data_IF_351100216213
#
_entry.id   IF_351100216213
#
_cell.length_a   1.000
_cell.length_b   1.000
_cell.length_c   1.000
_cell.angle_alpha   90.00
_cell.angle_beta   90.00
_cell.angle_gamma   90.00
#
_symmetry.space_group_name_H-M   'P 1'
#
loop_
_entity.id
_entity.type
_entity.pdbx_description
1 polymer ?
#
# COMPACT_ATOMS: atom_id res chain seq x y z
N UNK A 1 -86.24 -6.62 -3.73
CA UNK A 1 -86.26 -7.61 -4.16
C UNK A 1 -87.07 -8.70 -2.74
N UNK A 2 -87.69 -9.54 -3.34
CA UNK A 2 -88.98 -10.38 -2.08
C UNK A 2 -87.89 -10.96 -0.81
N UNK A 3 -88.10 -10.53 0.06
CA UNK A 3 -87.43 -11.22 1.74
C UNK A 3 -86.93 -12.49 1.30
N UNK A 4 -87.84 -13.70 0.55
CA UNK A 4 -87.32 -14.57 0.52
C UNK A 4 -86.40 -14.97 -0.26
N UNK A 5 -86.30 -14.21 -1.89
CA UNK A 5 -85.44 -14.64 -2.73
C UNK A 5 -83.83 -13.79 -1.91
N UNK A 6 -84.51 -12.52 -1.09
CA UNK A 6 -82.86 -11.99 -0.81
C UNK A 6 -82.17 -13.15 0.32
N UNK A 7 -82.97 -13.77 0.84
CA UNK A 7 -82.35 -14.91 1.59
C UNK A 7 -81.78 -16.27 1.37
N UNK A 8 -82.79 -16.08 0.40
CA UNK A 8 -81.94 -17.61 -0.57
C UNK A 8 -80.53 -17.08 -1.40
N UNK A 9 -80.30 -15.93 -1.96
CA UNK A 9 -79.54 -15.61 -2.59
C UNK A 9 -78.10 -15.40 -1.53
N UNK A 10 -78.71 -14.62 -0.32
CA UNK A 10 -77.83 -14.76 0.04
C UNK A 10 -77.14 -15.92 1.40
N UNK A 11 -77.97 -16.65 1.81
CA UNK A 11 -77.65 -18.04 1.84
C UNK A 11 -76.17 -18.23 0.77
N UNK A 12 -77.03 -18.51 -0.62
CA UNK A 12 -76.20 -19.23 -1.53
C UNK A 12 -74.23 -18.48 -1.51
N UNK A 13 -74.57 -16.91 -1.80
CA UNK A 13 -73.58 -16.17 -1.54
C UNK A 13 -72.51 -16.46 -0.45
N UNK A 14 -73.21 -16.94 1.03
CA UNK A 14 -72.28 -17.20 2.60
C UNK A 14 -71.68 -18.89 1.74
N UNK A 15 -72.33 -19.54 1.71
CA UNK A 15 -72.09 -20.97 0.75
C UNK A 15 -70.53 -21.00 0.12
N UNK A 16 -71.00 -20.03 -0.99
CA UNK A 16 -69.65 -19.61 -1.69
C UNK A 16 -68.85 -19.54 -1.38
N UNK A 17 -68.74 -18.41 -0.44
CA UNK A 17 -67.46 -17.91 0.48
C UNK A 17 -66.52 -18.86 1.32
N UNK A 18 -67.52 -19.66 2.06
CA UNK A 18 -66.87 -20.46 2.44
C UNK A 18 -66.42 -22.00 2.18
N UNK A 19 -67.08 -22.35 0.94
CA UNK A 19 -66.40 -23.38 -0.10
C UNK A 19 -64.97 -22.94 -0.51
N UNK A 20 -64.94 -21.23 -0.78
CA UNK A 20 -63.58 -20.80 -1.59
C UNK A 20 -62.58 -20.34 0.00
N UNK A 21 -62.89 -20.28 0.97
CA UNK A 21 -62.37 -20.23 2.51
C UNK A 21 -62.01 -21.76 2.88
N UNK A 22 -62.53 -22.46 2.47
CA UNK A 22 -61.92 -23.88 2.73
C UNK A 22 -61.45 -24.30 1.69
N UNK A 23 -61.12 -24.02 0.58
CA UNK A 23 -60.65 -24.78 -0.37
C UNK A 23 -61.35 -25.66 -0.97
N UNK A 24 -62.60 -25.83 -0.88
CA UNK A 24 -63.52 -26.61 -1.37
C UNK A 24 -63.90 -27.41 -2.62
N UNK A 25 -63.62 -28.11 -3.76
CA UNK A 25 -63.76 -28.53 -4.92
C UNK A 25 -65.21 -28.52 -5.13
N UNK A 26 -65.90 -28.55 -4.02
CA UNK A 26 -67.75 -28.50 -4.27
C UNK A 26 -68.22 -27.62 -4.74
N UNK A 27 -66.97 -26.25 -4.55
CA UNK A 27 -67.34 -24.58 -5.19
C UNK A 27 -67.58 -24.81 -6.91
N UNK A 28 -66.72 -25.32 -7.48
CA UNK A 28 -67.12 -25.69 -8.99
C UNK A 28 -68.44 -25.88 -9.87
N UNK A 29 -69.06 -26.70 -8.75
CA UNK A 29 -71.11 -27.75 -9.06
C UNK A 29 -71.63 -26.33 -9.52
N UNK A 30 -71.22 -25.23 -8.89
CA UNK A 30 -72.12 -23.94 -8.61
C UNK A 30 -72.21 -22.80 -9.47
N UNK A 31 -70.81 -23.40 -10.35
CA UNK A 31 -71.19 -22.49 -11.80
C UNK A 31 -72.12 -23.33 -12.75
N UNK A 32 -72.64 -22.20 -13.55
CA UNK A 32 -73.62 -22.68 -14.81
C UNK A 32 -72.38 -23.01 -16.22
N UNK A 33 -73.41 -24.27 -16.92
CA UNK A 33 -72.74 -24.67 -18.17
C UNK A 33 -72.58 -22.98 -18.94
N UNK A 34 -73.05 -21.88 -19.00
CA UNK A 34 -72.91 -20.50 -19.83
C UNK A 34 -72.59 -20.12 -18.77
N UNK A 35 -70.74 -20.43 -18.50
CA UNK A 35 -70.07 -19.31 -16.98
C UNK A 35 -69.15 -18.15 -18.16
N UNK A 36 -68.88 -17.45 -17.45
CA UNK A 36 -68.13 -16.25 -18.11
C UNK A 36 -67.26 -15.95 -16.86
N UNK A 37 -66.12 -15.54 -16.64
CA UNK A 37 -65.40 -14.71 -15.25
C UNK A 37 -63.81 -14.24 -15.88
N UNK A 38 -63.14 -13.18 -14.65
CA UNK A 38 -62.22 -12.72 -14.67
C UNK A 38 -61.42 -12.75 -13.66
N UNK A 39 -60.49 -13.21 -13.39
CA UNK A 39 -59.34 -13.01 -12.18
C UNK A 39 -58.78 -11.64 -11.83
N UNK A 40 -58.70 -11.33 -10.43
CA UNK A 40 -57.63 -9.90 -9.91
C UNK A 40 -56.63 -9.84 -10.65
N UNK A 41 -55.68 -11.63 -11.34
CA UNK A 41 -54.51 -11.19 -11.82
C UNK A 41 -54.36 -11.77 -13.06
N UNK A 42 -55.47 -12.17 -13.91
CA UNK A 42 -55.86 -12.63 -15.33
C UNK A 42 -56.31 -11.31 -16.01
N UNK A 43 -55.10 -10.94 -17.54
CA UNK A 43 -55.81 -10.06 -18.35
C UNK A 43 -56.36 -10.84 -19.46
N UNK A 44 -57.46 -11.57 -19.13
CA UNK A 44 -58.61 -12.21 -19.97
C UNK A 44 -59.38 -12.53 -19.60
N UNK A 45 -60.22 -12.73 -20.11
CA UNK A 45 -62.02 -13.33 -19.74
C UNK A 45 -62.13 -14.83 -20.30
N UNK A 46 -62.17 -15.54 -19.25
CA UNK A 46 -62.44 -16.60 -19.07
C UNK A 46 -63.83 -16.92 -19.82
N UNK A 47 -64.34 -17.26 -20.60
CA UNK A 47 -65.73 -17.88 -21.19
C UNK A 47 -66.07 -19.29 -21.23
N UNK A 48 -64.92 -19.71 -20.64
CA UNK A 48 -65.61 -21.76 -20.32
C UNK A 48 -65.76 -22.09 -19.09
N UNK A 49 -67.02 -22.80 -18.64
CA UNK A 49 -67.02 -23.44 -17.21
C UNK A 49 -65.51 -24.19 -17.02
N UNK A 50 -65.00 -25.35 -17.76
CA UNK A 50 -64.13 -25.77 -17.32
C UNK A 50 -62.77 -25.22 -17.23
N UNK A 51 -62.68 -24.24 -18.30
CA UNK A 51 -61.43 -22.86 -17.65
C UNK A 51 -61.59 -22.67 -16.65
N UNK A 52 -63.00 -22.11 -16.23
CA UNK A 52 -63.08 -21.46 -14.86
C UNK A 52 -62.58 -22.23 -13.71
N UNK A 53 -62.92 -23.87 -13.89
CA UNK A 53 -62.89 -24.85 -12.58
C UNK A 53 -61.11 -25.29 -12.65
N UNK A 54 -60.66 -25.31 -13.72
CA UNK A 54 -59.28 -25.09 -13.79
C UNK A 54 -58.55 -24.05 -13.21
N UNK A 55 -58.84 -23.37 -13.21
CA UNK A 55 -58.56 -21.90 -12.56
C UNK A 55 -58.37 -21.93 -10.74
N UNK A 56 -59.72 -22.55 -10.83
CA UNK A 56 -60.57 -22.30 -9.24
C UNK A 56 -59.43 -23.15 -8.70
N UNK A 57 -59.15 -24.04 -9.16
CA UNK A 57 -58.36 -25.43 -8.62
C UNK A 57 -56.94 -25.05 -8.95
N UNK A 58 -56.21 -24.80 -9.23
CA UNK A 58 -54.63 -23.52 -9.36
C UNK A 58 -54.75 -23.03 -8.39
N UNK A 59 -55.89 -21.68 -8.62
CA UNK A 59 -55.95 -21.22 -7.07
C UNK A 59 -56.03 -21.74 -5.54
N UNK A 60 -56.48 -22.49 -5.29
CA UNK A 60 -56.67 -23.64 -4.38
C UNK A 60 -55.55 -24.51 -4.16
N UNK A 61 -54.83 -24.74 -5.15
CA UNK A 61 -53.52 -26.10 -5.03
C UNK A 61 -51.97 -24.37 -4.41
N UNK A 62 -52.18 -23.10 -5.07
CA UNK A 62 -50.94 -22.53 -4.40
C UNK A 62 -51.27 -21.68 -3.35
N UNK A 63 -52.18 -21.97 -2.12
CA UNK A 63 -52.42 -21.44 -1.08
C UNK A 63 -53.16 -22.90 -0.32
N UNK A 64 -51.97 -23.93 -0.31
CA UNK A 64 -52.72 -24.79 1.08
C UNK A 64 -53.14 -24.32 2.38
N UNK A 65 -54.54 -25.17 2.49
CA UNK A 65 -55.29 -24.80 3.76
C UNK A 65 -56.16 -23.70 3.90
N UNK A 66 -56.88 -23.59 5.08
CA UNK A 66 -57.89 -22.79 4.96
C UNK A 66 -57.75 -21.16 5.17
N UNK A 67 -58.09 -20.48 4.02
CA UNK A 67 -57.69 -18.84 4.37
C UNK A 67 -58.96 -18.00 4.96
N UNK A 68 -58.61 -17.20 5.68
CA UNK A 68 -59.90 -16.14 6.10
C UNK A 68 -60.24 -15.15 5.35
N UNK A 69 -61.74 -14.86 5.02
CA UNK A 69 -62.44 -13.93 4.31
C UNK A 69 -62.92 -13.18 5.40
N UNK A 70 -62.83 -11.81 5.59
CA UNK A 70 -63.15 -10.74 6.75
C UNK A 70 -64.31 -9.78 5.70
N UNK A 71 -65.18 -9.98 5.96
CA UNK A 71 -66.62 -9.34 4.64
C UNK A 71 -66.58 -7.89 5.53
N UNK A 72 -66.70 -6.94 4.62
CA UNK A 72 -66.56 -5.53 5.22
C UNK A 72 -67.99 -4.94 4.18
N UNK A 73 -68.51 -5.51 3.06
CA UNK A 73 -69.79 -5.31 2.71
C UNK A 73 -70.44 -5.81 1.78
N UNK A 74 -71.70 -6.27 1.50
CA UNK A 74 -72.20 -6.52 0.60
C UNK A 74 -73.61 -6.10 -0.07
N UNK A 75 -73.80 -6.40 -1.40
CA UNK A 75 -74.98 -5.06 -1.46
C UNK A 75 -75.52 -6.44 -2.89
N UNK A 76 -76.79 -7.46 -2.33
CA UNK A 76 -77.73 -7.69 -3.63
C UNK A 76 -78.57 -7.10 -4.48
N UNK A 77 -78.50 -6.78 -6.06
CA UNK A 77 -79.25 -6.58 -6.91
C UNK A 77 -80.41 -7.28 -7.44
N UNK A 78 -80.97 -7.24 -7.83
CA UNK A 78 -82.23 -7.59 -8.37
C UNK A 78 -82.32 -6.93 -9.49
N UNK A 79 -81.68 -7.64 -11.32
CA UNK A 79 -81.79 -7.09 -12.20
C UNK A 79 -83.09 -7.71 -13.10
N UNK A 80 -83.82 -8.76 -12.61
CA UNK A 80 -85.14 -9.86 -12.88
C UNK A 80 -85.22 -10.86 -12.28
N UNK A 81 -86.42 -11.43 -12.28
CA UNK A 81 -86.69 -12.18 -11.30
C UNK A 81 -86.12 -13.38 -11.35
N UNK A 82 -85.28 -14.11 -12.82
CA UNK A 82 -84.36 -14.70 -12.82
C UNK A 82 -82.63 -14.54 -12.78
N UNK A 83 -82.27 -13.27 -12.32
CA UNK A 83 -81.31 -13.06 -12.88
C UNK A 83 -80.59 -11.58 -11.10
N UNK A 84 -79.57 -12.14 -10.57
CA UNK A 84 -79.35 -11.60 -9.15
C UNK A 84 -77.99 -11.49 -9.15
N UNK A 85 -77.63 -10.15 -9.46
CA UNK A 85 -76.15 -9.75 -9.32
C UNK A 85 -75.98 -9.02 -7.53
N UNK A 86 -74.90 -9.56 -7.36
CA UNK A 86 -74.41 -9.85 -5.52
C UNK A 86 -72.51 -9.45 -5.38
N UNK A 87 -72.77 -8.18 -5.10
CA UNK A 87 -71.15 -7.29 -5.13
C UNK A 87 -70.34 -7.35 -3.38
N UNK A 88 -69.43 -7.81 -3.72
CA UNK A 88 -68.66 -7.93 -2.10
C UNK A 88 -67.40 -7.32 -2.03
N UNK A 89 -66.98 -6.37 -1.07
CA UNK A 89 -65.93 -6.03 -0.75
C UNK A 89 -65.23 -6.99 0.21
N UNK A 90 -64.27 -7.50 0.87
CA UNK A 90 -63.80 -8.26 1.74
C UNK A 90 -62.38 -8.34 2.10
N UNK A 91 -61.65 -8.44 2.69
CA UNK A 91 -59.89 -8.85 2.83
C UNK A 91 -59.98 -10.46 2.89
N UNK A 92 -58.73 -10.67 2.45
CA UNK A 92 -57.93 -12.23 2.25
C UNK A 92 -57.32 -12.24 2.74
N UNK A 93 -57.24 -12.99 4.24
CA UNK A 93 -55.91 -13.47 5.23
C UNK A 93 -55.30 -15.22 4.57
N UNK A 94 -54.38 -14.86 4.07
CA UNK A 94 -53.68 -15.98 3.69
C UNK A 94 -53.06 -16.45 5.54
N UNK A 95 -52.62 -17.60 5.46
CA UNK A 95 -51.72 -18.36 6.63
C UNK A 95 -50.58 -18.17 6.20
N UNK A 96 -49.99 -17.07 5.57
CA UNK A 96 -48.69 -16.29 5.59
C UNK A 96 -48.62 -14.68 6.40
N UNK A 97 -47.86 -14.57 7.64
CA UNK A 97 -47.69 -13.30 8.20
C UNK A 97 -47.57 -12.18 7.27
N UNK A 98 -47.99 -10.97 7.59
CA UNK A 98 -47.64 -9.81 6.69
C UNK A 98 -47.90 -10.04 5.39
N UNK A 99 -48.86 -10.76 4.49
CA UNK A 99 -49.03 -11.08 3.15
C UNK A 99 -49.63 -9.29 2.45
N UNK A 100 -49.33 -8.75 1.63
CA UNK A 100 -50.27 -7.57 0.82
C UNK A 100 -51.49 -7.89 1.18
N UNK A 101 -52.03 -9.21 0.17
CA UNK A 101 -53.21 -9.09 0.37
C UNK A 101 -54.59 -9.06 1.69
N UNK A 102 -53.91 -8.94 2.39
CA UNK A 102 -54.74 -8.91 4.19
C UNK A 102 -54.83 -7.33 4.08
N UNK A 103 -54.15 -6.29 3.49
CA UNK A 103 -54.50 -5.60 3.57
C UNK A 103 -55.22 -4.51 2.72
N UNK A 104 -55.48 -5.32 1.71
CA UNK A 104 -56.14 -5.21 -0.09
C UNK A 104 -57.41 -5.35 -0.05
N UNK A 105 -58.45 -4.62 -0.24
CA UNK A 105 -59.69 -4.35 -0.16
C UNK A 105 -60.32 -5.73 -1.66
N UNK A 106 -60.61 -6.62 -1.81
CA UNK A 106 -61.06 -7.47 -2.66
C UNK A 106 -62.41 -7.07 -3.32
N UNK A 107 -62.78 -7.18 -4.17
CA UNK A 107 -64.02 -6.95 -5.20
C UNK A 107 -64.31 -7.72 -5.49
N UNK A 108 -65.42 -8.34 -5.23
CA UNK A 108 -66.49 -9.62 -6.10
C UNK A 108 -67.58 -9.51 -6.68
N UNK A 109 -68.42 -9.47 -8.17
CA UNK A 109 -68.89 -9.26 -8.54
C UNK A 109 -69.73 -11.06 -9.00
N UNK A 110 -70.84 -11.46 -7.96
CA UNK A 110 -71.87 -12.54 -8.68
C UNK A 110 -72.64 -12.53 -9.11
N UNK A 111 -72.92 -13.06 -10.50
CA UNK A 111 -73.94 -13.18 -11.11
C UNK A 111 -74.65 -14.38 -11.09
N UNK A 112 -75.87 -14.67 -10.37
CA UNK A 112 -76.79 -15.95 -10.31
C UNK A 112 -77.98 -15.68 -11.16
N UNK A 113 -78.25 -17.02 -11.67
CA UNK A 113 -79.32 -16.99 -12.49
C UNK A 113 -79.82 -18.18 -12.14
N UNK A 114 -81.12 -17.89 -12.40
CA UNK A 114 -81.77 -19.29 -11.99
C UNK A 114 -82.12 -19.98 -13.37
N UNK A 115 -81.70 -21.08 -13.12
CA UNK A 115 -81.94 -22.74 -14.05
C UNK A 115 -82.74 -23.09 -13.62
N UNK A 116 -83.83 -23.67 -14.37
CA UNK A 116 -84.95 -24.19 -13.42
C UNK A 116 -85.24 -23.99 -12.51
N UNK A 117 -85.20 -25.49 -11.05
CA UNK A 117 -85.27 -24.73 -10.15
C UNK A 117 -84.34 -24.42 -8.89
N UNK A 118 -82.89 -24.25 -9.78
CA UNK A 118 -81.55 -24.37 -8.94
C UNK A 118 -81.01 -22.75 -9.42
N UNK A 119 -80.50 -22.48 -8.26
CA UNK A 119 -79.40 -20.65 -8.57
C UNK A 119 -78.02 -21.21 -9.07
N UNK A 120 -77.48 -21.30 -10.35
CA UNK A 120 -75.96 -20.95 -10.88
C UNK A 120 -75.35 -19.59 -10.61
N UNK A 121 -74.20 -20.13 -10.52
CA UNK A 121 -73.15 -18.79 -11.09
C UNK A 121 -73.33 -18.49 -12.41
N UNK A 122 -73.12 -17.83 -13.02
CA UNK A 122 -72.88 -17.40 -14.70
C UNK A 122 -72.04 -16.75 -15.17
N UNK A 123 -71.76 -16.01 -13.57
CA UNK A 123 -70.52 -14.57 -13.85
C UNK A 123 -69.91 -14.64 -12.76
N UNK A 124 -68.31 -14.89 -12.69
CA UNK A 124 -67.63 -14.16 -11.18
C UNK A 124 -66.47 -12.97 -11.77
N UNK A 125 -66.06 -12.45 -11.41
CA UNK A 125 -65.09 -11.22 -11.54
C UNK A 125 -64.30 -10.76 -10.01
N UNK A 126 -63.47 -11.40 -9.74
CA UNK A 126 -63.37 -10.46 -8.68
C UNK A 126 -61.83 -9.58 -8.94
N UNK A 127 -61.59 -8.49 -8.19
CA UNK A 127 -60.32 -7.63 -8.88
C UNK A 127 -59.91 -7.02 -7.24
N UNK A 128 -59.05 -7.44 -7.16
CA UNK A 128 -57.83 -6.41 -5.80
C UNK A 128 -57.31 -4.97 -6.55
N UNK A 129 -57.67 -3.83 -6.03
CA UNK A 129 -56.93 -2.76 -6.33
C UNK A 129 -56.19 -2.74 -6.03
N UNK A 130 -54.51 -2.56 -6.77
CA UNK A 130 -53.34 -1.92 -6.13
C UNK A 130 -53.58 -0.76 -5.18
N UNK A 131 -53.00 -0.29 -4.49
CA UNK A 131 -52.84 0.93 -3.85
C UNK A 131 -52.48 2.33 -4.40
N UNK A 132 -51.90 2.08 -5.73
CA UNK A 132 -51.41 2.53 -6.34
C UNK A 132 -52.07 4.12 -6.89
N UNK A 133 -53.20 3.67 -6.94
CA UNK A 133 -53.92 4.73 -7.35
C UNK A 133 -55.08 5.62 -6.25
N UNK A 134 -54.22 6.80 -6.42
CA UNK A 134 -55.08 7.53 -5.20
C UNK A 134 -56.65 8.02 -5.58
N UNK A 135 -57.36 8.59 -4.49
CA UNK A 135 -58.81 8.88 -4.49
C UNK A 135 -58.73 9.66 -5.88
N UNK A 136 -59.76 9.77 -6.66
CA UNK A 136 -60.59 10.59 -8.32
C UNK A 136 -59.28 10.23 -9.12
N UNK A 137 -58.44 9.43 -9.27
CA UNK A 137 -57.20 8.40 -10.14
C UNK A 137 -58.38 7.47 -10.81
N UNK A 138 -58.14 7.39 -12.19
CA UNK A 138 -58.44 6.08 -12.83
C UNK A 138 -57.23 4.92 -12.97
N UNK A 139 -56.59 5.59 -13.32
CA UNK A 139 -54.77 4.94 -13.57
C UNK A 139 -53.98 5.41 -12.90
N UNK A 140 -52.63 4.71 -11.73
CA UNK A 140 -51.96 5.19 -11.22
C UNK A 140 -50.82 5.75 -11.56
N UNK A 141 -51.13 6.58 -12.39
CA UNK A 141 -49.91 7.20 -13.75
C UNK A 141 -49.14 8.37 -13.07
N UNK A 142 -49.42 8.90 -11.94
CA UNK A 142 -48.79 10.16 -11.09
C UNK A 142 -47.62 9.35 -9.96
N UNK A 143 -48.33 8.02 -9.21
CA UNK A 143 -47.61 7.51 -8.56
C UNK A 143 -46.38 6.63 -8.78
N UNK A 144 -46.89 6.34 -10.01
CA UNK A 144 -45.53 5.37 -10.60
C UNK A 144 -44.80 6.33 -11.60
N UNK A 145 -45.16 7.19 -12.26
CA UNK A 145 -44.32 8.44 -12.71
C UNK A 145 -43.46 8.83 -11.31
N UNK A 146 -43.84 9.24 -10.07
CA UNK A 146 -42.92 9.42 -8.66
C UNK A 146 -41.99 8.48 -8.60
N UNK A 147 -42.39 7.15 -8.43
CA UNK A 147 -41.67 6.08 -8.19
C UNK A 147 -40.77 5.77 -9.14
N UNK A 148 -40.77 5.81 -10.65
CA UNK A 148 -39.67 5.98 -11.53
C UNK A 148 -38.87 7.11 -11.44
N UNK A 149 -39.17 8.16 -11.32
CA UNK A 149 -38.45 9.27 -10.91
C UNK A 149 -37.45 9.47 -9.74
N UNK A 150 -37.66 8.60 -8.71
CA UNK A 150 -37.11 8.49 -7.62
C UNK A 150 -36.17 7.42 -7.76
N UNK A 151 -36.77 5.84 -8.38
CA UNK A 151 -35.63 5.26 -8.74
C UNK A 151 -34.27 5.82 -9.86
N UNK A 152 -34.42 6.16 -10.90
CA UNK A 152 -33.90 7.21 -11.66
C UNK A 152 -33.02 8.22 -10.62
N UNK A 153 -33.36 8.77 -10.68
CA UNK A 153 -32.31 9.75 -9.24
C UNK A 153 -31.31 8.74 -8.22
N UNK A 154 -32.30 7.48 -7.62
CA UNK A 154 -30.93 6.61 -6.98
C UNK A 154 -30.18 6.11 -7.79
N UNK A 155 -30.56 5.56 -8.93
CA UNK A 155 -29.51 4.90 -9.39
C UNK A 155 -28.30 6.14 -10.18
N UNK A 156 -28.70 7.22 -10.24
CA UNK A 156 -27.86 8.08 -10.53
C UNK A 156 -26.86 8.44 -9.81
N UNK A 157 -27.31 8.40 -8.75
CA UNK A 157 -26.80 8.94 -7.51
C UNK A 157 -25.74 7.81 -7.03
N UNK A 158 -26.29 6.62 -6.73
CA UNK A 158 -25.20 5.35 -7.09
C UNK A 158 -24.26 5.40 -7.67
N UNK A 159 -24.31 5.45 -9.25
CA UNK A 159 -23.44 5.66 -10.39
C UNK A 159 -22.80 6.53 -10.15
N UNK A 160 -22.75 7.60 -9.70
CA UNK A 160 -22.08 8.87 -9.66
C UNK A 160 -21.26 8.51 -8.17
N UNK A 161 -21.54 8.10 -7.51
CA UNK A 161 -21.04 7.58 -6.16
C UNK A 161 -19.92 6.68 -6.01
N UNK A 162 -20.44 4.91 -7.00
CA UNK A 162 -19.14 4.57 -7.70
C UNK A 162 -18.18 5.14 -8.35
N UNK A 163 -18.42 6.22 -9.45
CA UNK A 163 -17.00 6.58 -10.34
C UNK A 163 -16.26 7.48 -9.59
N UNK A 164 -16.80 8.28 -8.37
CA UNK A 164 -16.04 8.98 -7.32
C UNK A 164 -14.95 8.03 -6.84
N UNK A 165 -15.45 7.12 -6.22
CA UNK A 165 -15.10 5.99 -5.60
C UNK A 165 -13.62 5.53 -6.21
N UNK A 166 -14.10 4.79 -7.60
CA UNK A 166 -13.34 4.02 -8.53
C UNK A 166 -12.11 5.22 -8.92
N UNK A 167 -12.69 6.58 -9.35
CA UNK A 167 -11.54 7.41 -9.33
C UNK A 167 -10.39 8.03 -8.40
N UNK A 168 -11.20 7.49 -7.31
CA UNK A 168 -10.41 8.22 -6.25
C UNK A 168 -9.63 6.61 -5.88
N UNK A 169 -9.70 5.56 -6.01
CA UNK A 169 -9.28 4.14 -6.04
C UNK A 169 -7.85 4.42 -6.98
N UNK A 170 -8.15 4.77 -7.99
CA UNK A 170 -7.33 4.98 -9.31
C UNK A 170 -6.17 5.80 -9.04
N UNK A 171 -6.61 6.84 -8.56
CA UNK A 171 -5.21 8.21 -8.43
C UNK A 171 -4.80 7.75 -6.51
N UNK A 172 -5.35 6.60 -6.17
CA UNK A 172 -4.60 6.19 -4.88
C UNK A 172 -3.57 4.90 -5.47
N UNK A 173 -4.04 4.21 -6.53
CA UNK A 173 -3.47 2.81 -6.81
C UNK A 173 -2.44 3.07 -8.06
N UNK A 174 -2.78 4.15 -9.03
CA UNK A 174 -2.32 4.07 -10.21
C UNK A 174 -1.55 5.30 -10.48
N UNK A 175 -1.66 6.11 -9.69
CA UNK A 175 -0.89 7.57 -10.07
C UNK A 175 0.09 7.80 -8.88
N UNK A 176 0.41 6.80 -7.99
CA UNK A 176 1.70 6.65 -6.74
C UNK A 176 3.07 6.57 -7.61
N UNK A 177 3.42 6.70 -7.12
CA UNK A 177 5.10 5.94 -7.25
C UNK A 177 5.38 4.84 -6.23
N UNK A 178 4.37 4.66 -5.41
CA UNK A 178 4.58 3.63 -4.36
C UNK A 178 3.78 2.24 -5.03
N UNK A 179 4.52 1.26 -5.13
CA UNK A 179 4.21 -0.18 -5.27
C UNK A 179 3.20 -0.73 -3.94
N UNK A 180 1.79 -0.67 -4.34
CA UNK A 180 0.68 -1.44 -3.18
C UNK A 180 0.84 -2.19 -3.82
N UNK A 181 1.15 -3.81 -2.81
CA UNK A 181 0.57 -4.93 -2.47
C UNK A 181 -0.69 -5.91 -1.63
N UNK A 182 -0.37 -6.87 -2.13
CA UNK A 182 -1.09 -7.91 -0.88
C UNK A 182 -1.09 -9.59 -1.01
N UNK A 183 -0.61 -10.16 0.05
CA UNK A 183 -0.22 -11.19 0.25
C UNK A 183 -1.06 -12.44 0.36
N UNK A 184 -1.03 -13.38 0.43
CA UNK A 184 -1.65 -14.23 1.33
C UNK A 184 -0.71 -14.96 2.75
N UNK A 185 -1.35 -15.37 3.27
CA UNK A 185 -0.07 -16.27 4.41
C UNK A 185 1.35 -16.88 3.81
N UNK A 186 0.99 -17.13 2.92
CA UNK A 186 2.71 -17.79 2.31
C UNK A 186 3.26 -17.23 1.52
N UNK A 187 3.11 -15.55 1.60
CA UNK A 187 4.08 -14.83 1.52
C UNK A 187 3.97 -14.87 -0.32
N UNK A 188 2.40 -15.45 -1.13
CA UNK A 188 2.23 -15.17 -2.31
C UNK A 188 1.66 -14.22 -2.65
N UNK A 189 1.88 -13.12 -4.05
CA UNK A 189 1.35 -12.15 -3.77
C UNK A 189 -0.28 -12.65 -4.56
N UNK A 190 -1.15 -11.66 -4.11
CA UNK A 190 -2.38 -11.79 -4.93
C UNK A 190 -3.16 -10.66 -4.91
N UNK A 191 -2.38 -9.82 -5.02
CA UNK A 191 -2.44 -8.11 -6.02
C UNK A 191 -0.94 -7.23 -5.91
N UNK A 192 -0.70 -6.61 -6.76
CA UNK A 192 -0.11 -5.50 -7.14
C UNK A 192 -0.43 -4.95 -7.91
N UNK A 193 0.07 -3.25 -7.35
CA UNK A 193 -0.57 -2.40 -8.23
C UNK A 193 0.17 -2.09 -9.31
N UNK A 194 -0.35 -1.21 -10.51
CA UNK A 194 0.66 -1.06 -11.75
C UNK A 194 1.50 -0.33 -11.51
N UNK A 195 1.77 0.57 -10.47
CA UNK A 195 2.76 1.10 -10.26
C UNK A 195 3.83 0.06 -10.60
N UNK A 196 4.08 -1.00 -10.03
CA UNK A 196 4.97 -1.80 -10.54
C UNK A 196 5.71 -2.26 -12.28
N UNK A 197 5.12 -2.23 -12.69
CA UNK A 197 5.09 -1.94 -14.17
C UNK A 197 6.06 -0.82 -14.45
N UNK A 198 5.83 0.12 -14.16
CA UNK A 198 6.61 1.38 -14.10
C UNK A 198 7.88 1.16 -13.12
N UNK A 199 8.09 0.80 -12.17
CA UNK A 199 9.08 0.65 -11.11
C UNK A 199 10.01 -0.27 -11.14
N UNK A 200 9.72 -1.57 -11.67
CA UNK A 200 10.10 -3.02 -11.82
C UNK A 200 9.91 -3.42 -12.53
N UNK A 201 9.22 -3.14 -14.11
CA UNK A 201 8.79 -3.57 -15.43
C UNK A 201 8.30 -4.76 -15.13
N UNK A 202 7.55 -5.12 -14.01
CA UNK A 202 6.76 -6.60 -14.38
C UNK A 202 5.50 -5.91 -14.29
N UNK A 203 4.55 -7.06 -15.01
CA UNK A 203 2.98 -6.54 -15.28
C UNK A 203 2.24 -7.38 -13.97
N UNK A 204 1.52 -7.02 -13.64
CA UNK A 204 0.62 -7.78 -12.77
C UNK A 204 0.66 -9.23 -12.79
N UNK A 205 -0.36 -9.37 -14.13
CA UNK A 205 -0.46 -11.10 -14.03
C UNK A 205 1.25 -12.08 -14.57
N UNK A 206 2.49 -11.31 -13.65
CA UNK A 206 3.31 -12.22 -13.86
C UNK A 206 4.31 -11.98 -13.24
N UNK A 207 3.21 -11.54 -12.05
CA UNK A 207 4.20 -11.52 -10.43
C UNK A 207 2.72 -12.15 -9.60
N UNK A 208 2.05 -12.00 -9.63
CA UNK A 208 0.77 -12.68 -8.63
C UNK A 208 0.19 -14.28 -9.02
N UNK A 209 0.72 -14.99 -8.01
CA UNK A 209 0.74 -16.31 -7.64
C UNK A 209 2.59 -16.24 -7.39
N UNK A 210 2.71 -15.64 -7.86
CA UNK A 210 4.53 -16.15 -7.19
C UNK A 210 4.96 -15.22 -5.56
N UNK A 211 6.01 -15.81 -5.02
CA UNK A 211 6.38 -15.83 -3.74
C UNK A 211 6.98 -14.06 -3.74
N UNK A 212 6.64 -13.31 -2.82
CA UNK A 212 7.47 -12.15 -2.61
C UNK A 212 9.13 -12.29 -2.76
N UNK A 213 9.78 -13.44 -2.80
CA UNK A 213 11.32 -13.13 -2.47
C UNK A 213 11.83 -13.52 -3.80
N UNK A 214 10.74 -13.92 -4.70
CA UNK A 214 11.11 -13.82 -5.70
C UNK A 214 11.85 -12.55 -6.89
N UNK A 215 11.16 -11.50 -6.27
CA UNK A 215 11.57 -10.52 -6.73
C UNK A 215 12.59 -9.66 -5.73
N UNK A 216 13.33 -10.40 -4.79
CA UNK A 216 14.20 -10.01 -3.70
C UNK A 216 15.81 -10.37 -4.66
N UNK A 217 17.04 -9.54 -4.15
CA UNK A 217 18.01 -10.30 -3.75
C UNK A 217 18.30 -11.77 -3.11
N UNK A 218 19.10 -12.29 -3.19
CA UNK A 218 19.72 -13.42 -2.26
C UNK A 218 19.67 -12.83 -0.95
N UNK A 219 20.54 -11.93 -0.53
CA UNK A 219 21.29 -11.07 0.27
C UNK A 219 19.83 -10.68 0.74
N UNK A 220 19.03 -9.78 0.36
CA UNK A 220 17.76 -9.28 0.58
C UNK A 220 16.45 -10.49 1.34
N UNK A 221 16.90 -11.70 0.89
CA UNK A 221 15.75 -12.71 1.23
C UNK A 221 16.74 -12.96 2.73
N UNK A 222 17.52 -13.35 2.58
CA UNK A 222 18.36 -13.19 3.94
C UNK A 222 18.27 -12.39 5.02
N UNK A 223 18.01 -11.10 4.49
CA UNK A 223 18.18 -10.25 5.72
C UNK A 223 16.46 -10.22 6.09
N UNK A 224 15.60 -10.37 5.44
CA UNK A 224 14.37 -10.14 5.57
C UNK A 224 13.79 -11.47 6.30
N UNK A 225 14.31 -12.54 6.19
CA UNK A 225 13.99 -14.08 6.82
C UNK A 225 14.60 -13.65 8.28
N UNK A 226 16.02 -13.10 8.68
CA UNK A 226 16.51 -12.64 10.00
C UNK A 226 15.51 -11.90 10.53
N UNK A 227 14.86 -10.72 9.76
CA UNK A 227 14.38 -9.66 10.56
C UNK A 227 12.95 -10.28 11.21
N UNK A 228 12.18 -11.04 10.10
CA UNK A 228 11.06 -11.88 10.80
C UNK A 228 10.89 -12.73 11.94
N UNK A 229 12.78 -13.66 11.70
CA UNK A 229 12.73 -14.34 12.78
C UNK A 229 12.93 -13.72 14.35
N UNK A 230 13.50 -12.50 13.92
CA UNK A 230 13.99 -11.87 15.65
C UNK A 230 12.50 -10.56 15.76
N UNK A 231 11.45 -10.32 14.94
CA UNK A 231 10.25 -10.22 15.62
C UNK A 231 9.54 -11.20 15.76
N UNK A 232 9.46 -12.50 15.85
CA UNK A 232 8.90 -13.15 15.98
C UNK A 232 9.20 -13.94 17.66
N UNK A 233 10.35 -13.79 17.87
CA UNK A 233 11.05 -13.92 19.16
C UNK A 233 11.24 -12.81 19.85
N UNK A 234 11.16 -11.95 19.55
CA UNK A 234 10.87 -10.37 20.87
C UNK A 234 9.34 -10.63 21.53
N UNK A 235 8.54 -11.17 20.64
CA UNK A 235 7.10 -11.41 21.17
C UNK A 235 6.47 -9.63 21.32
N UNK A 236 6.86 -8.86 21.00
CA UNK A 236 6.62 -7.28 20.46
C UNK A 236 5.86 -7.38 19.06
N UNK A 237 4.98 -6.70 18.81
CA UNK A 237 4.41 -5.87 17.63
C UNK A 237 5.24 -5.22 17.18
N UNK A 238 6.34 -5.66 15.98
CA UNK A 238 7.13 -5.11 15.49
C UNK A 238 6.68 -3.25 15.04
N UNK A 239 6.48 -2.90 15.60
CA UNK A 239 5.87 -1.23 16.12
C UNK A 239 4.38 -1.28 16.75
N UNK A 240 4.42 0.13 17.61
CA UNK A 240 2.96 0.53 18.24
C UNK A 240 2.18 0.72 17.23
N UNK A 241 2.16 0.48 15.65
CA UNK A 241 1.30 0.39 14.65
C UNK A 241 0.74 -0.52 13.65
N UNK A 242 1.88 -1.28 14.79
CA UNK A 242 1.19 -2.97 13.86
C UNK A 242 2.16 -2.92 12.30
N UNK A 243 3.08 -2.13 11.43
CA UNK A 243 3.92 -2.10 10.86
C UNK A 243 5.13 -2.70 11.17
N UNK A 244 5.67 -3.58 9.88
CA UNK A 244 7.09 -3.93 9.62
C UNK A 244 7.61 -3.21 8.98
N UNK A 245 8.11 -2.08 9.06
CA UNK A 245 9.29 -1.89 8.11
C UNK A 245 10.57 -1.76 7.99
N UNK A 246 11.39 -2.36 6.76
CA UNK A 246 12.26 -2.53 6.38
C UNK A 246 13.16 -2.25 5.22
N UNK A 247 14.42 -2.50 4.59
CA UNK A 247 14.83 -1.93 3.49
C UNK A 247 15.13 -3.24 2.53
N UNK A 248 14.83 -3.35 1.36
CA UNK A 248 15.73 -4.56 0.83
C UNK A 248 15.47 -4.00 -1.00
N UNK A 249 17.02 -4.53 -1.51
CA UNK A 249 17.12 -4.70 -2.31
C UNK A 249 16.31 -5.72 -3.38
N UNK A 250 15.66 -5.20 -4.48
CA UNK A 250 14.71 -5.75 -5.34
C UNK A 250 15.33 -5.97 -6.44
N UNK A 251 15.01 -6.61 -7.23
CA UNK A 251 15.54 -7.22 -8.77
C UNK A 251 14.29 -7.10 -9.78
N UNK A 252 15.19 -5.65 -10.63
CA UNK A 252 14.06 -5.57 -11.92
C UNK A 252 13.71 -6.86 -12.99
N UNK A 253 12.72 -6.75 -13.79
CA UNK A 253 12.86 -7.35 -14.73
C UNK A 253 13.72 -7.48 -16.11
N UNK A 254 14.68 -6.15 -16.60
CA UNK A 254 15.61 -6.18 -17.07
C UNK A 254 16.94 -6.35 -16.06
N UNK A 255 16.72 -7.13 -15.42
CA UNK A 255 17.86 -7.35 -14.55
C UNK A 255 18.70 -5.90 -13.37
N UNK A 256 18.47 -4.97 -13.65
CA UNK A 256 18.60 -3.80 -12.73
C UNK A 256 17.94 -3.95 -10.91
N UNK A 257 19.19 -3.72 -10.64
CA UNK A 257 18.53 -3.53 -8.84
C UNK A 257 18.16 -2.35 -8.70
N UNK A 258 17.31 -2.24 -7.94
CA UNK A 258 16.42 -1.37 -6.90
C UNK A 258 16.71 -1.46 -5.56
N UNK A 259 16.38 -0.27 -4.96
CA UNK A 259 16.46 -0.27 -3.18
C UNK A 259 14.93 -0.08 -2.93
N UNK A 260 13.81 -1.07 -2.14
CA UNK A 260 12.75 -0.46 -1.90
C UNK A 260 12.58 -0.28 -0.28
N UNK A 261 11.56 0.29 0.17
CA UNK A 261 11.36 0.33 1.79
C UNK A 261 10.59 -0.21 1.77
N UNK A 262 9.76 -0.99 2.05
CA UNK A 262 8.78 -1.87 2.21
C UNK A 262 7.79 -1.32 3.32
N UNK A 263 6.87 -1.14 3.68
CA UNK A 263 5.81 -1.21 5.30
C UNK A 263 4.81 -2.31 4.71
N UNK A 264 5.08 -3.26 5.39
CA UNK A 264 4.15 -4.17 5.83
C UNK A 264 3.07 -4.29 6.74
N UNK A 265 2.48 -5.01 6.87
CA UNK A 265 1.39 -4.80 8.13
C UNK A 265 0.67 -6.20 8.13
N UNK A 266 0.41 -7.45 8.93
CA UNK A 266 -0.52 -8.37 9.05
C UNK A 266 -2.26 -8.18 8.49
N UNK A 267 -2.39 -9.30 8.20
CA UNK A 267 -4.20 -9.15 7.62
C UNK A 267 -4.50 -9.86 8.45
N UNK A 268 -5.48 -10.22 9.35
CA UNK A 268 -6.19 -10.93 10.45
C UNK A 268 -7.20 -10.82 9.87
N UNK A 269 -8.05 -12.42 9.93
CA UNK A 269 -9.95 -12.42 10.22
C UNK A 269 -10.25 -12.31 11.42
N UNK A 270 -11.41 -12.58 11.37
CA UNK A 270 -12.63 -12.19 12.51
C UNK A 270 -11.72 -13.24 14.11
N UNK A 271 -11.01 -14.40 14.04
CA UNK A 271 -10.74 -14.80 14.83
C UNK A 271 -9.29 -14.47 15.22
N UNK A 272 -8.66 -13.47 15.16
CA UNK A 272 -7.09 -12.77 14.82
C UNK A 272 -5.74 -13.62 13.85
N UNK A 273 -6.28 -14.19 14.12
CA UNK A 273 -5.10 -15.56 12.81
C UNK A 273 -4.96 -14.63 11.41
N UNK A 274 -3.52 -14.50 11.77
CA UNK A 274 -3.13 -14.16 9.78
C UNK A 274 -3.61 -14.55 8.55
N UNK A 275 -3.99 -14.15 7.82
CA UNK A 275 -4.50 -14.48 6.84
C UNK A 275 -3.90 -14.00 5.19
N UNK A 276 -3.42 -12.85 5.62
CA UNK A 276 -2.18 -12.70 4.31
C UNK A 276 -1.64 -11.02 5.09
N UNK A 277 -0.75 -10.58 4.02
CA UNK A 277 -0.05 -8.91 4.44
C UNK A 277 -0.33 -8.42 2.74
N UNK A 278 -0.24 -7.02 3.95
CA UNK A 278 -0.62 -6.11 2.52
C UNK A 278 0.40 -4.76 3.09
N UNK A 279 0.83 -4.34 2.15
CA UNK A 279 1.92 -3.06 2.37
C UNK A 279 1.85 -2.29 1.05
N UNK A 280 2.92 -1.37 1.14
CA UNK A 280 4.10 -0.96 -0.02
C UNK A 280 4.98 -1.03 0.01
N UNK A 281 5.40 -0.73 -1.20
CA UNK A 281 6.99 -0.66 -1.41
C UNK A 281 7.21 0.61 -2.55
N UNK A 282 8.31 1.48 -1.17
CA UNK A 282 8.60 3.17 -2.04
C UNK A 282 10.35 2.94 -2.57
N UNK A 283 10.42 3.23 -3.81
CA UNK A 283 11.55 3.77 -4.29
C UNK A 283 12.48 4.25 -3.29
N UNK A 284 13.27 3.68 -3.20
CA UNK A 284 14.50 4.42 -2.36
C UNK A 284 16.16 4.73 -2.74
N UNK A 285 16.00 4.32 -3.93
CA UNK A 285 17.43 3.83 -4.92
C UNK A 285 18.29 5.57 -4.43
N UNK A 286 17.88 6.66 -5.49
CA UNK A 286 18.26 7.89 -5.54
C UNK A 286 18.28 8.25 -4.24
N UNK A 287 17.86 8.47 -3.46
CA UNK A 287 17.58 8.72 -1.84
C UNK A 287 18.85 8.72 -1.46
N UNK A 288 19.12 7.50 -1.23
CA UNK A 288 20.44 6.28 -0.77
C UNK A 288 21.34 6.97 -1.27
N UNK A 289 21.85 6.84 -2.66
CA UNK A 289 22.79 7.59 -3.31
C UNK A 289 23.00 8.33 -3.20
N UNK A 290 22.66 9.54 -3.01
CA UNK A 290 22.17 11.30 -2.22
C UNK A 290 22.59 11.43 -0.77
N UNK A 291 22.22 10.12 -0.38
CA UNK A 291 22.85 10.34 1.39
C UNK A 291 24.17 9.36 1.49
N UNK A 292 24.48 8.89 0.57
CA UNK A 292 26.07 7.90 0.20
C UNK A 292 26.71 9.02 -0.12
N UNK A 293 26.04 9.85 -1.13
CA UNK A 293 27.11 10.94 -1.37
C UNK A 293 27.34 12.42 -0.60
N UNK A 294 26.18 12.52 0.32
CA UNK A 294 26.25 13.48 1.20
C UNK A 294 27.18 12.78 2.41
N UNK A 295 27.74 11.68 2.75
CA UNK A 295 28.24 11.25 3.61
C UNK A 295 29.65 11.29 3.11
N UNK A 296 30.26 10.97 1.85
CA UNK A 296 31.33 11.07 1.17
C UNK A 296 31.58 12.39 1.29
N UNK A 297 31.22 13.44 1.18
CA UNK A 297 31.35 14.71 0.86
C UNK A 297 31.32 15.17 2.16
N UNK A 298 30.60 14.63 3.22
CA UNK A 298 30.98 14.76 4.70
C UNK A 298 32.11 14.34 5.55
N UNK A 299 33.03 13.61 5.02
CA UNK A 299 33.81 12.92 5.58
C UNK A 299 34.91 12.86 4.75
N UNK A 300 35.08 12.78 3.60
CA UNK A 300 36.18 12.32 2.81
C UNK A 300 36.86 13.56 1.70
N UNK A 301 37.88 13.87 1.73
CA UNK A 301 38.38 14.91 0.57
C UNK A 301 37.66 14.09 -0.95
N UNK A 302 37.35 15.18 -1.46
CA UNK A 302 36.59 15.04 -2.97
C UNK A 302 37.39 14.74 -4.13
N UNK A 303 39.01 14.84 -3.99
CA UNK A 303 39.58 14.67 -5.32
C UNK A 303 40.59 13.71 -4.69
N UNK A 304 40.91 13.25 -3.76
CA UNK A 304 41.75 12.05 -3.49
C UNK A 304 41.29 10.96 -2.42
N UNK A 305 40.01 11.33 -2.13
CA UNK A 305 38.87 10.33 -1.74
C UNK A 305 39.45 9.69 -0.36
N UNK A 306 40.45 10.68 0.28
CA UNK A 306 41.46 10.15 1.74
C UNK A 306 39.60 10.60 2.53
N UNK A 307 40.35 10.39 3.81
CA UNK A 307 39.55 11.26 5.07
C UNK A 307 39.68 12.41 4.90
N UNK A 308 38.48 13.25 5.25
CA UNK A 308 39.03 15.08 5.21
C UNK A 308 39.01 15.25 6.81
N UNK A 309 39.33 16.70 7.16
CA UNK A 309 39.66 17.14 8.90
C UNK A 309 39.02 16.65 9.32
N UNK A 310 37.51 16.53 9.09
CA UNK A 310 36.31 16.03 9.84
C UNK A 310 36.32 14.21 10.51
N UNK A 311 36.82 13.45 9.36
CA UNK A 311 36.76 12.20 9.68
C UNK A 311 38.22 11.80 10.59
N UNK A 312 39.77 12.75 10.41
CA UNK A 312 40.16 12.75 11.19
C UNK A 312 40.39 13.05 12.33
N UNK A 313 39.95 13.95 13.04
CA UNK A 313 39.51 14.16 14.04
C UNK A 313 38.32 13.43 14.86
N UNK A 314 37.48 12.69 14.29
CA UNK A 314 36.98 11.75 14.95
C UNK A 314 38.20 10.53 15.20
N UNK A 315 38.39 9.94 14.14
CA UNK A 315 39.60 8.69 14.29
C UNK A 315 40.65 9.18 15.32
N UNK A 316 40.88 10.64 15.25
CA UNK A 316 41.78 10.77 16.26
C UNK A 316 41.52 10.59 17.75
N UNK A 317 40.35 11.09 17.95
CA UNK A 317 39.44 11.05 19.01
C UNK A 317 39.31 9.44 19.47
N UNK A 318 38.53 8.65 18.60
CA UNK A 318 38.86 7.29 18.77
C UNK A 318 39.89 6.30 19.29
N UNK A 319 41.42 6.65 18.28
CA UNK A 319 42.97 6.30 18.49
C UNK A 319 43.19 6.71 20.05
N UNK A 320 43.08 7.82 20.72
CA UNK A 320 43.34 8.22 21.65
C UNK A 320 42.30 7.63 23.15
N UNK A 321 41.14 7.16 23.24
CA UNK A 321 40.59 6.30 23.96
C UNK A 321 40.46 5.10 23.76
N UNK A 322 41.30 4.29 22.63
CA UNK A 322 41.63 2.95 22.74
C UNK A 322 43.15 2.96 23.12
N UNK A 323 44.07 4.01 22.82
CA UNK A 323 45.26 4.36 23.55
C UNK A 323 45.44 3.98 25.19
N UNK A 324 44.10 4.74 25.50
CA UNK A 324 44.08 4.82 27.17
C UNK A 324 43.66 3.20 27.38
N UNK A 325 42.94 2.69 26.86
CA UNK A 325 42.64 1.51 27.45
C UNK A 325 43.73 0.33 26.99
N UNK A 326 44.33 0.49 26.01
CA UNK A 326 45.30 -0.26 25.85
C UNK A 326 46.58 -0.01 26.54
N UNK A 327 46.71 1.01 26.72
CA UNK A 327 48.15 1.66 27.04
C UNK A 327 49.53 1.78 25.80
N UNK A 328 48.58 2.08 24.82
CA UNK A 328 49.37 1.67 23.53
C UNK A 328 49.44 3.40 23.45
N UNK A 329 50.64 3.58 22.29
CA UNK A 329 50.91 5.13 21.89
C UNK A 329 50.46 4.69 20.65
N UNK A 330 49.85 6.43 20.31
CA UNK A 330 50.11 6.86 19.17
C UNK A 330 50.89 7.73 18.72
N UNK A 331 50.86 7.70 17.05
CA UNK A 331 51.23 9.19 16.68
C UNK A 331 51.01 9.85 15.61
N UNK A 332 50.82 11.42 15.52
CA UNK A 332 50.26 12.24 14.79
C UNK A 332 51.55 13.11 13.61
N UNK A 333 50.93 12.26 12.55
CA UNK A 333 52.04 13.14 11.81
C UNK A 333 51.66 14.48 10.91
N UNK A 334 51.65 15.56 10.65
CA UNK A 334 51.41 16.52 9.55
C UNK A 334 52.44 16.87 8.26
N UNK A 335 51.94 16.27 7.48
CA UNK A 335 52.66 16.95 6.27
C UNK A 335 52.11 17.63 5.18
N UNK A 336 53.45 18.67 4.98
CA UNK A 336 53.10 19.54 3.71
C UNK A 336 53.48 19.43 2.35
N UNK A 337 53.47 19.53 1.08
CA UNK A 337 54.12 19.00 -0.03
C UNK A 337 55.65 20.79 -0.50
N UNK A 338 56.08 20.53 -0.21
CA UNK A 338 57.76 20.97 -0.66
C UNK A 338 57.06 21.95 -1.97
N UNK A 339 56.81 23.39 -2.26
CA UNK A 339 56.77 24.15 -3.47
C UNK A 339 55.55 23.36 -4.11
N UNK A 340 54.60 23.41 -3.45
CA UNK A 340 53.42 22.41 -4.66
C UNK A 340 53.12 23.84 -5.40
N UNK A 341 52.86 25.05 -4.76
CA UNK A 341 52.38 25.78 -5.80
C UNK A 341 52.88 26.65 -7.08
N UNK A 342 54.73 26.35 -6.84
CA UNK A 342 55.43 26.10 -8.05
C UNK A 342 54.76 25.53 -8.92
N UNK A 343 54.67 24.36 -8.98
CA UNK A 343 53.93 23.11 -9.71
C UNK A 343 52.41 24.25 -10.39
N UNK A 344 51.17 24.66 -9.62
CA UNK A 344 50.15 25.32 -9.83
C UNK A 344 50.66 26.37 -10.86
N UNK A 345 51.46 27.04 -10.41
CA UNK A 345 51.96 28.24 -11.63
C UNK A 345 52.74 27.63 -12.70
N UNK A 346 53.35 26.82 -12.56
CA UNK A 346 53.92 26.41 -13.96
C UNK A 346 53.06 25.14 -15.06
N UNK A 347 52.52 24.88 -14.11
CA UNK A 347 51.93 23.93 -14.67
C UNK A 347 50.28 23.96 -14.88
N UNK A 348 49.56 24.95 -14.22
CA UNK A 348 48.21 24.77 -13.64
C UNK A 348 47.77 23.55 -12.57
N UNK A 349 46.27 23.49 -12.30
CA UNK A 349 45.34 23.16 -10.87
C UNK A 349 45.54 21.55 -11.58
N UNK A 350 45.45 21.51 -12.72
CA UNK A 350 45.46 20.14 -13.39
C UNK A 350 46.56 19.22 -12.71
N UNK A 351 47.64 19.74 -13.46
CA UNK A 351 48.83 19.41 -12.54
C UNK A 351 49.07 18.97 -10.87
N UNK A 352 48.71 19.84 -10.29
CA UNK A 352 48.56 19.88 -8.91
C UNK A 352 47.57 18.57 -8.18
N UNK A 353 46.38 18.57 -9.27
CA UNK A 353 45.33 17.50 -8.78
C UNK A 353 45.71 16.10 -9.07
N UNK A 354 46.81 15.69 -10.28
CA UNK A 354 47.28 14.83 -10.23
C UNK A 354 48.22 14.44 -9.28
N UNK A 355 49.49 15.52 -8.72
CA UNK A 355 49.94 15.43 -7.69
C UNK A 355 49.60 14.69 -6.53
N UNK A 356 48.82 15.74 -6.27
CA UNK A 356 47.88 15.20 -5.15
C UNK A 356 47.08 13.75 -4.76
N UNK A 357 47.24 13.13 -6.08
CA UNK A 357 46.24 11.62 -6.96
C UNK A 357 47.48 10.88 -5.96
N UNK A 358 48.57 11.27 -7.11
CA UNK A 358 49.91 10.24 -6.71
C UNK A 358 50.43 10.11 -5.13
N UNK A 359 50.74 11.42 -4.74
CA UNK A 359 50.61 11.64 -2.96
C UNK A 359 49.84 10.49 -2.13
N UNK A 360 48.38 10.92 -2.14
CA UNK A 360 47.64 10.10 -1.91
C UNK A 360 47.94 8.81 -1.63
N UNK A 361 47.81 8.16 -2.87
CA UNK A 361 48.18 6.56 -2.66
C UNK A 361 49.35 6.55 -2.83
N UNK A 362 50.40 6.99 -2.46
CA UNK A 362 52.27 7.12 -1.94
C UNK A 362 51.86 6.81 -0.21
N UNK A 363 50.91 7.83 -0.13
CA UNK A 363 51.11 7.78 1.65
C UNK A 363 49.93 6.52 1.84
N UNK A 364 49.19 6.02 1.22
CA UNK A 364 48.47 4.50 1.42
C UNK A 364 49.16 3.64 1.60
N UNK A 365 50.45 3.23 0.88
CA UNK A 365 51.24 2.43 0.62
C UNK A 365 52.70 2.03 1.82
N UNK A 366 52.55 3.54 2.64
CA UNK A 366 53.65 3.80 3.30
C UNK A 366 52.99 3.30 4.66
N UNK A 367 51.73 2.82 5.16
CA UNK A 367 51.22 2.91 6.24
C UNK A 367 50.04 1.68 6.48
N UNK A 368 49.70 1.17 7.50
CA UNK A 368 48.95 -0.43 7.35
C UNK A 368 47.39 0.03 7.15
N UNK A 369 46.55 -1.16 6.85
CA UNK A 369 45.12 -0.29 6.62
C UNK A 369 44.56 0.01 8.23
N UNK A 370 44.60 -0.17 8.96
CA UNK A 370 44.53 0.50 10.57
C UNK A 370 44.57 1.85 10.74
N UNK A 371 46.08 1.96 10.45
CA UNK A 371 45.97 3.90 10.13
C UNK A 371 45.20 4.58 9.55
N UNK A 372 45.50 5.54 9.12
CA UNK A 372 44.38 6.73 8.95
C UNK A 372 45.87 7.78 7.93
N UNK A 373 45.77 7.80 6.69
CA UNK A 373 46.05 8.63 6.20
C UNK A 373 44.95 9.55 5.39
N UNK A 374 44.61 11.15 5.53
CA UNK A 374 43.91 12.18 5.50
C UNK A 374 44.24 13.40 5.01
N UNK A 375 43.76 14.02 4.00
CA UNK A 375 43.50 15.69 3.49
C UNK A 375 43.07 16.07 4.14
N UNK A 376 43.95 17.37 5.05
CA UNK A 376 43.28 17.93 5.89
C UNK A 376 42.81 19.48 4.89
N UNK A 377 43.78 19.79 3.88
CA UNK A 377 43.37 20.99 3.09
C UNK A 377 44.56 21.06 1.80
N UNK A 378 44.65 21.80 0.56
CA UNK A 378 45.11 22.05 -0.03
C UNK A 378 46.16 21.45 -0.38
N UNK A 379 47.54 21.20 0.31
CA UNK A 379 48.83 20.35 0.25
C UNK A 379 48.93 19.67 1.10
N UNK A 380 47.74 20.19 2.25
CA UNK A 380 48.20 19.46 3.39
C UNK A 380 48.18 17.92 4.19
N UNK A 381 48.25 17.54 4.25
CA UNK A 381 48.32 15.66 4.31
C UNK A 381 48.17 15.31 5.92
N UNK A 382 47.84 14.47 6.78
CA UNK A 382 48.03 13.98 8.32
C UNK A 382 47.71 12.29 7.83
N UNK A 383 48.65 11.88 8.72
CA UNK A 383 48.75 10.99 8.85
C UNK A 383 48.82 9.90 10.57
N UNK A 384 48.21 9.29 11.05
CA UNK A 384 47.56 9.04 12.24
C UNK A 384 47.81 7.53 12.04
N UNK A 385 48.75 7.28 13.01
CA UNK A 385 49.30 5.51 13.56
C UNK A 385 49.10 5.69 14.74
N UNK A 386 47.52 4.37 14.69
CA UNK A 386 47.04 4.10 15.68
C UNK A 386 47.90 3.01 16.45
N UNK A 387 47.91 2.01 17.88
CA UNK A 387 48.28 1.32 18.18
C UNK A 387 49.71 0.69 17.78
N UNK A 388 50.58 1.80 18.08
CA UNK A 388 51.91 1.28 17.91
C UNK A 388 52.86 0.33 18.91
N UNK A 389 52.77 0.51 20.35
CA UNK A 389 53.64 -0.51 21.24
C UNK A 389 52.90 0.41 22.78
N UNK A 390 53.27 -0.58 24.05
CA UNK A 390 53.46 0.14 24.91
C UNK A 390 54.05 0.82 25.60
N UNK A 391 55.57 0.44 24.93
CA UNK A 391 56.66 0.82 25.52
C UNK A 391 56.87 2.26 24.60
N UNK A 392 57.09 3.55 24.89
CA UNK A 392 56.96 4.72 24.55
C UNK A 392 58.81 5.08 23.52
N UNK A 393 59.45 4.34 24.03
CA UNK A 393 61.14 4.40 23.12
C UNK A 393 60.72 3.33 21.80
N UNK A 394 60.00 2.38 21.74
CA UNK A 394 59.90 1.05 20.89
C UNK A 394 58.46 1.86 19.62
N UNK A 395 57.57 2.79 20.45
CA UNK A 395 56.75 3.70 19.32
C UNK A 395 57.43 4.99 18.79
N UNK A 396 58.24 5.00 19.48
CA UNK A 396 58.83 6.49 18.43
C UNK A 396 60.04 6.17 17.88
N UNK A 397 60.40 5.09 17.69
CA UNK A 397 61.52 4.00 16.55
C UNK A 397 60.31 3.97 15.67
N UNK A 398 59.71 3.33 15.79
CA UNK A 398 58.48 2.64 14.94
C UNK A 398 58.20 4.04 14.04
N UNK A 399 57.37 4.99 14.85
CA UNK A 399 56.92 6.10 14.01
C UNK A 399 57.79 6.89 13.17
N UNK A 400 59.36 6.75 13.78
CA UNK A 400 59.73 7.75 13.14
C UNK A 400 60.89 6.90 11.78
N UNK A 401 60.92 5.49 11.75
CA UNK A 401 60.82 4.53 10.43
C UNK A 401 59.49 4.69 9.55
N UNK A 402 58.46 4.84 9.79
CA UNK A 402 57.60 5.29 8.96
C UNK A 402 57.27 6.61 8.48
N UNK A 403 57.94 7.45 9.38
CA UNK A 403 57.63 9.06 8.80
C UNK A 403 59.24 9.09 7.90
N UNK A 404 59.99 8.34 7.92
CA UNK A 404 61.29 8.51 6.87
C UNK A 404 60.74 7.59 5.60
N UNK A 405 60.03 6.69 5.95
CA UNK A 405 59.10 5.33 4.54
C UNK A 405 58.87 6.78 3.75
N UNK A 406 57.55 7.10 4.24
CA UNK A 406 57.41 8.12 3.88
C UNK A 406 57.38 9.62 2.96
N UNK A 407 58.75 9.99 3.73
CA UNK A 407 59.81 11.18 3.22
C UNK A 407 60.10 10.68 2.10
N UNK A 408 61.03 9.64 2.28
CA UNK A 408 61.87 9.04 1.12
C UNK A 408 60.52 8.81 -0.03
N UNK A 409 59.28 8.40 0.07
CA UNK A 409 58.40 7.67 -0.78
C UNK A 409 57.91 9.29 -1.80
N UNK A 410 57.69 10.69 -0.74
CA UNK A 410 57.26 11.44 -1.61
C UNK A 410 57.94 12.04 -2.41
N UNK A 411 59.63 11.95 -2.04
CA UNK A 411 60.64 12.41 -2.72
C UNK A 411 60.98 11.73 -4.12
N UNK A 412 60.64 10.91 -4.29
CA UNK A 412 60.78 10.19 -5.61
C UNK A 412 59.73 10.55 -6.50
N UNK A 413 60.74 11.03 -8.19
CA UNK A 413 59.92 11.30 -8.65
C UNK A 413 58.35 10.88 -9.10
N UNK A 414 58.03 12.07 -9.56
CA UNK A 414 56.30 11.67 -9.86
C UNK A 414 56.19 11.65 -11.91
N UNK A 415 55.03 10.97 -12.13
CA UNK A 415 54.83 11.77 -13.99
C UNK A 415 53.48 11.67 -13.66
N UNK A 416 53.74 13.52 -13.97
CA UNK A 416 52.12 13.51 -14.13
C UNK A 416 51.85 13.26 -15.84
N UNK A 417 50.72 12.85 -16.18
CA UNK A 417 50.38 12.87 -17.41
C UNK A 417 49.03 13.53 -17.61
N UNK A 418 49.18 14.65 -18.14
CA UNK A 418 47.98 16.01 -18.74
C UNK A 418 47.20 15.64 -19.93
N UNK A 419 46.22 15.69 -20.28
CA UNK A 419 45.24 15.35 -21.29
C UNK A 419 44.54 16.60 -21.22
N UNK A 420 44.86 16.99 -22.50
CA UNK A 420 44.56 18.13 -23.35
C UNK A 420 43.34 18.16 -24.85
N UNK A 421 42.15 18.43 -24.49
CA UNK A 421 41.66 18.18 -25.63
C UNK A 421 42.45 18.53 -26.79
N UNK A 422 42.18 17.95 -28.13
CA UNK A 422 42.76 18.49 -29.17
C UNK A 422 43.69 18.34 -29.52
N UNK A 423 45.25 17.54 -28.06
CA UNK A 423 46.54 17.72 -28.35
C UNK A 423 47.22 16.40 -27.53
N UNK A 424 48.23 15.69 -28.16
CA UNK A 424 49.11 14.87 -27.97
C UNK A 424 49.31 14.71 -26.28
N UNK A 425 49.35 13.63 -25.29
CA UNK A 425 50.08 13.38 -23.85
C UNK A 425 50.66 14.31 -23.90
N UNK A 426 50.79 15.24 -22.68
CA UNK A 426 51.74 15.85 -22.31
C UNK A 426 52.67 15.16 -20.94
N UNK A 427 53.62 14.75 -20.60
CA UNK A 427 53.91 13.88 -19.40
C UNK A 427 55.18 14.45 -19.06
N UNK A 428 54.97 15.01 -17.58
CA UNK A 428 55.91 15.75 -16.64
C UNK A 428 56.31 15.28 -15.90
N UNK A 429 57.85 15.22 -15.68
CA UNK A 429 58.37 14.50 -14.88
C UNK A 429 58.34 15.43 -13.62
N UNK A 430 58.18 15.40 -12.17
CA UNK A 430 58.46 16.53 -11.27
C UNK A 430 58.92 15.74 -9.83
N UNK A 431 60.00 16.34 -9.22
CA UNK A 431 59.96 15.95 -7.87
C UNK A 431 59.59 17.35 -6.70
N UNK A 432 58.62 16.19 -5.91
CA UNK A 432 58.30 16.94 -4.91
C UNK A 432 58.40 16.30 -3.47
N UNK A 433 58.73 17.35 -2.39
CA UNK A 433 59.34 16.68 -1.07
C UNK A 433 58.17 17.11 -0.61
N UNK A 434 58.26 16.43 1.13
CA UNK A 434 57.52 17.33 2.07
C UNK A 434 57.65 17.31 3.27
N UNK A 435 57.82 18.29 3.95
CA UNK A 435 58.09 18.78 5.55
C UNK A 435 57.07 17.95 6.30
N UNK A 436 57.50 17.29 7.28
CA UNK A 436 56.64 16.39 8.35
C UNK A 436 57.34 16.84 9.82
N UNK A 437 56.21 17.32 10.22
CA UNK A 437 56.03 17.32 12.11
C UNK A 437 55.13 16.28 12.44
N UNK A 438 55.90 16.02 13.48
CA UNK A 438 55.33 14.59 14.30
C UNK A 438 55.50 14.89 15.71
N UNK A 439 54.10 14.20 16.21
CA UNK A 439 54.29 14.50 17.81
C UNK A 439 53.24 13.06 18.42
N UNK A 440 54.45 12.46 19.49
CA UNK A 440 53.27 11.38 19.98
C UNK A 440 52.49 11.22 21.20
N UNK A 441 51.63 10.63 20.92
CA UNK A 441 50.25 10.43 22.24
C UNK A 441 50.08 9.35 23.05
N UNK A 442 49.52 9.25 23.84
CA UNK A 442 49.90 8.00 25.06
C UNK A 442 48.48 8.67 25.67
N UNK A 443 48.41 9.31 26.76
CA UNK A 443 47.25 9.51 27.63
C UNK A 443 46.83 11.15 27.65
N UNK A 444 45.95 11.27 28.96
CA UNK A 444 45.13 12.25 28.63
C UNK A 444 45.11 13.57 29.24
N UNK A 445 46.42 13.69 28.88
CA UNK A 445 47.16 14.86 29.47
C UNK A 445 46.94 16.56 28.25
N UNK A 446 46.83 15.69 26.86
CA UNK A 446 46.70 16.31 25.49
C UNK A 446 45.17 15.92 25.21
N UNK A 447 44.99 17.19 24.64
CA UNK A 447 43.77 17.26 23.82
C UNK A 447 44.01 16.83 22.06
N UNK A 448 43.06 16.39 21.43
CA UNK A 448 42.52 16.35 20.11
C UNK A 448 43.37 18.04 19.23
N UNK A 449 43.13 19.09 19.99
CA UNK A 449 43.31 20.03 19.50
C UNK A 449 45.23 20.37 19.81
N UNK A 450 45.51 19.91 20.90
CA UNK A 450 46.88 20.20 21.32
C UNK A 450 47.96 19.10 20.41
N UNK A 451 47.07 17.86 20.09
CA UNK A 451 47.99 17.16 19.20
C UNK A 451 48.24 17.42 18.11
N UNK A 452 47.19 17.78 17.15
CA UNK A 452 47.00 18.48 16.30
C UNK A 452 48.04 19.93 16.20
N UNK A 453 47.92 20.89 17.14
CA UNK A 453 48.73 22.03 16.87
C UNK A 453 50.20 21.39 17.43
N UNK A 454 50.58 20.62 18.09
CA UNK A 454 51.60 20.44 18.07
C UNK A 454 52.39 19.49 16.61
N UNK A 455 51.81 18.91 16.02
CA UNK A 455 52.49 18.21 14.85
C UNK A 455 52.61 19.57 13.85
N UNK A 456 51.65 20.55 13.81
CA UNK A 456 51.56 21.27 12.95
C UNK A 456 53.24 22.48 13.12
N UNK A 457 53.10 22.80 14.38
CA UNK A 457 54.11 23.71 14.90
C UNK A 457 55.56 22.70 14.46
N UNK A 458 55.57 21.69 14.55
CA UNK A 458 56.48 20.52 14.62
C UNK A 458 56.85 20.65 12.99
N UNK A 459 55.72 20.44 12.31
CA UNK A 459 56.08 20.86 10.94
C UNK A 459 56.38 21.81 10.10
N UNK A 460 55.88 23.08 10.82
CA UNK A 460 56.75 24.22 10.48
C UNK A 460 58.50 24.42 10.78
N UNK A 461 58.51 24.00 12.02
CA UNK A 461 59.75 23.76 11.95
C UNK A 461 60.76 22.96 11.55
N UNK A 462 59.94 22.06 10.75
CA UNK A 462 60.77 20.72 9.63
C UNK A 462 60.61 21.74 8.22
N UNK A 463 59.98 22.83 8.01
CA UNK A 463 59.87 24.05 6.64
C UNK A 463 61.02 24.75 6.94
N UNK A 464 61.37 25.55 8.29
CA UNK A 464 62.67 25.96 8.67
C UNK A 464 64.21 25.44 8.44
N UNK A 465 64.26 24.13 8.64
CA UNK A 465 65.32 23.68 8.74
C UNK A 465 65.35 22.99 7.67
N UNK A 466 65.07 23.50 5.94
CA UNK A 466 65.43 23.83 5.09
C UNK A 466 64.59 22.93 4.08
N UNK A 467 63.67 22.02 4.62
CA UNK A 467 62.41 21.29 4.11
C UNK A 467 62.61 20.07 4.01
N UNK A 468 62.28 19.07 3.17
CA UNK A 468 62.13 17.43 2.90
C UNK A 468 63.16 17.22 4.09
N UNK A 469 62.72 17.00 5.31
CA UNK A 469 62.73 16.52 6.49
C UNK A 469 61.60 16.46 7.33
N UNK A 470 62.04 15.57 8.85
CA UNK A 470 61.45 15.29 10.02
C UNK A 470 61.75 16.17 11.14
N UNK A 471 60.79 16.32 11.69
CA UNK A 471 60.72 16.94 13.54
C UNK A 471 59.50 16.36 14.04
N UNK A 472 60.14 15.93 15.09
CA UNK A 472 59.47 15.31 16.21
C UNK A 472 59.30 16.43 17.24
N UNK A 473 57.83 17.09 17.82
CA UNK A 473 57.88 18.04 18.85
C UNK A 473 58.14 17.37 20.12
N UNK A 474 59.01 18.19 20.45
CA UNK A 474 59.23 18.46 22.24
C UNK A 474 59.23 19.47 22.61
N UNK A 475 58.01 19.30 24.12
CA UNK A 475 57.52 20.08 24.86
C UNK A 475 58.80 20.44 25.27
N UNK A 476 58.78 22.02 25.53
CA UNK A 476 59.92 23.14 26.18
C UNK A 476 59.33 22.63 27.55
N UNK A 477 61.10 22.05 28.20
CA UNK A 477 60.16 22.15 29.59
C UNK A 477 60.61 23.50 30.35
#
# INVERSE_FOLDING_TARGET
MHPDRERQIRSLFDEYIEMYAARDDRLTMRFSEDFSGYTGGGNFLVKDRDEWVKITRQDFAQVQGRIRIEMLDISLQDVSDEVVVVTAFFHIHLPVPDHILSREVARLVLIFRLEGDDWKIVHSGISIPYHLVQEGEVYPLKSLQERNSALEALVAARTQALHESQALYRLLTEDTLDVLWKTDRNLCLTYISPSDERLRGYKAEEVVGHHVFDLFTEDGVAAVKKLMRDSQASGEPASQAGFLTFQVQHRCKDGRLLWGEVLSKPERNAEGAIVGYHGITREITERRRLEDQVRQLAFHDPLTNLPNRRLLRDRLGHAMAAGKRSACHGALMFLDLDQFKTLNDTHGHEAGDLLLLQVAARLKGCVREVDTVARFGGDEFVVLLAELNTDRAESHVHAQLIAEKIRAALAEPYVLVLHKEGKAECRIQYRCSASIGAVMFADHTASQDDVMKWADAAMYRAKDAGRNTIRFYQAEG
#
